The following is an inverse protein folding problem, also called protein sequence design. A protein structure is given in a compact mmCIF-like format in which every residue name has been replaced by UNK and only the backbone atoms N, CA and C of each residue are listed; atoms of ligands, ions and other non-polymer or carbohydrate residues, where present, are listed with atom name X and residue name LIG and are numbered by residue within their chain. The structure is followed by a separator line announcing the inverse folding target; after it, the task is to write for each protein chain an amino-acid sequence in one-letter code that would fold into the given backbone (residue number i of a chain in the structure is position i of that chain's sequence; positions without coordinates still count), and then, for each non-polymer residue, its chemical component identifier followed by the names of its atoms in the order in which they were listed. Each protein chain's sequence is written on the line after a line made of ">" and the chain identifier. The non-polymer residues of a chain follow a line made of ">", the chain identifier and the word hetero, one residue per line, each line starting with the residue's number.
data_IF_000982122451
#
_entry.id   IF_000982122451
#
_cell.length_a   1.000
_cell.length_b   1.000
_cell.length_c   1.000
_cell.angle_alpha   90.00
_cell.angle_beta   90.00
_cell.angle_gamma   90.00
#
_symmetry.space_group_name_H-M   'P 1'
#
loop_
_entity.id
_entity.type
_entity.pdbx_description
1 polymer ?
#
# COMPACT_ATOMS: atom_id res chain seq x y z
N UNK A 1 4.92 0.25 8.66
CA UNK A 1 4.67 -0.49 7.70
C UNK A 1 5.08 -1.41 7.53
N UNK A 2 4.84 -2.83 7.15
CA UNK A 2 4.53 -4.05 7.52
C UNK A 2 4.99 -4.51 6.03
N UNK A 3 6.19 -4.52 5.51
CA UNK A 3 6.92 -5.28 4.18
C UNK A 3 6.23 -6.54 4.21
N UNK A 4 5.99 -7.13 2.63
CA UNK A 4 5.57 -8.37 2.42
C UNK A 4 4.94 -9.25 3.47
N UNK A 5 3.86 -8.36 3.72
CA UNK A 5 2.70 -9.21 4.89
C UNK A 5 1.95 -10.05 3.61
N UNK A 6 2.30 -11.28 3.89
CA UNK A 6 1.46 -12.76 3.44
C UNK A 6 0.72 -13.47 3.95
N UNK A 7 0.54 -12.90 5.12
CA UNK A 7 -1.05 -13.90 6.80
C UNK A 7 -1.29 -13.07 7.20
N UNK A 8 -2.44 -12.92 7.91
CA UNK A 8 -2.85 -12.67 8.58
C UNK A 8 -2.46 -12.77 10.41
N UNK A 9 -1.70 -13.90 9.99
CA UNK A 9 -0.65 -14.52 12.10
C UNK A 9 0.62 -13.22 11.93
N UNK A 10 1.19 -12.86 10.95
CA UNK A 10 2.03 -11.75 10.85
C UNK A 10 1.42 -10.37 11.06
N UNK A 11 0.45 -10.15 11.06
CA UNK A 11 -0.45 -8.86 11.61
C UNK A 11 -0.37 -8.80 13.14
N UNK A 12 -1.19 -9.63 13.33
CA UNK A 12 -1.13 -10.19 14.76
C UNK A 12 0.27 -10.30 15.61
N UNK A 13 0.93 -10.71 15.22
CA UNK A 13 2.56 -10.83 15.83
C UNK A 13 3.23 -9.08 16.18
N UNK A 14 2.79 -8.65 14.86
CA UNK A 14 3.32 -6.81 14.78
C UNK A 14 2.49 -6.06 15.66
N UNK A 15 1.12 -6.23 15.77
CA UNK A 15 0.04 -5.89 16.70
C UNK A 15 0.09 -5.85 18.37
N UNK A 16 0.13 -7.17 18.56
CA UNK A 16 1.15 -7.34 19.89
C UNK A 16 2.54 -6.95 20.52
N UNK A 17 3.10 -7.05 19.70
CA UNK A 17 4.13 -6.26 19.52
C UNK A 17 4.06 -5.00 19.95
N UNK A 18 3.58 -3.90 19.10
CA UNK A 18 3.30 -2.39 18.92
C UNK A 18 2.04 -2.44 20.36
N UNK A 19 1.49 -3.16 20.64
CA UNK A 19 0.83 -2.90 22.11
C UNK A 19 1.74 -3.08 23.24
N UNK A 20 3.27 -3.96 23.15
CA UNK A 20 3.93 -3.86 24.03
C UNK A 20 4.34 -2.49 24.38
N UNK A 21 5.17 -1.82 22.88
CA UNK A 21 6.23 -1.30 22.87
C UNK A 21 5.20 0.06 23.37
N UNK A 22 4.19 0.19 23.02
CA UNK A 22 3.39 1.53 23.70
C UNK A 22 2.89 1.64 25.53
N UNK A 23 2.89 0.29 25.70
CA UNK A 23 2.66 0.59 27.09
C UNK A 23 3.77 0.68 27.83
N UNK A 24 5.16 0.08 27.12
CA UNK A 24 6.46 0.50 27.44
C UNK A 24 7.10 1.95 27.68
N UNK A 25 6.33 2.14 26.80
CA UNK A 25 6.92 4.20 26.41
C UNK A 25 5.77 4.94 26.96
N UNK A 26 4.31 4.49 27.32
CA UNK A 26 3.44 5.23 27.59
C UNK A 26 2.51 6.01 26.96
N UNK A 27 2.49 5.32 25.87
CA UNK A 27 2.10 6.06 24.66
C UNK A 27 0.55 5.47 24.81
N UNK A 28 -0.31 6.27 24.61
CA UNK A 28 -2.05 5.95 24.08
C UNK A 28 -2.05 4.64 23.67
N UNK A 29 -3.33 4.07 23.72
CA UNK A 29 -3.87 2.55 22.92
C UNK A 29 -3.86 2.54 21.50
N UNK A 30 -3.38 1.54 20.73
CA UNK A 30 -3.48 2.03 19.63
C UNK A 30 -3.30 2.98 18.93
N UNK A 31 -2.50 4.16 19.37
CA UNK A 31 -1.75 5.41 18.55
C UNK A 31 -0.66 4.69 17.72
N UNK A 32 -0.32 4.08 17.33
CA UNK A 32 0.27 2.94 15.78
C UNK A 32 -0.66 2.46 14.91
N UNK A 33 -0.47 2.90 14.12
CA UNK A 33 -1.41 2.03 13.07
C UNK A 33 -0.13 1.16 12.25
N UNK A 34 -0.89 -0.15 11.61
CA UNK A 34 -0.13 -0.36 10.74
C UNK A 34 -0.94 -0.56 8.87
N UNK A 35 0.42 -0.28 8.42
CA UNK A 35 -0.01 -0.41 7.04
C UNK A 35 0.65 -1.64 5.97
N UNK A 36 -0.37 -2.25 5.54
CA UNK A 36 0.54 -3.57 5.45
C UNK A 36 0.26 -3.63 3.66
N UNK A 37 1.86 -4.22 3.07
CA UNK A 37 2.27 -3.91 2.39
C UNK A 37 2.65 -5.20 1.15
N UNK A 38 1.57 -5.63 0.56
CA UNK A 38 1.16 -7.12 -0.32
C UNK A 38 2.26 -6.80 -1.49
N UNK A 39 3.13 -7.62 -1.34
CA UNK A 39 4.22 -7.58 -2.28
C UNK A 39 4.83 -8.77 -3.05
N UNK A 40 3.40 -9.67 -2.39
CA UNK A 40 3.53 -11.49 -3.16
C UNK A 40 2.47 -11.66 -3.59
N UNK A 41 2.36 -12.79 -4.52
CA UNK A 41 1.03 -13.22 -4.96
C UNK A 41 0.61 -14.20 -3.54
N UNK A 42 1.17 -14.54 -2.50
CA UNK A 42 0.00 -15.05 -0.76
C UNK A 42 -0.26 -14.18 -0.33
N UNK A 43 0.56 -12.85 -0.22
CA UNK A 43 0.20 -11.43 0.49
C UNK A 43 -1.46 -11.17 -0.72
N UNK A 44 -1.20 -10.84 -1.78
CA UNK A 44 -2.66 -10.37 -2.62
C UNK A 44 -3.46 -11.77 -2.67
N UNK A 45 -3.21 -12.51 -2.40
CA UNK A 45 -4.37 -13.86 -2.54
C UNK A 45 -4.85 -13.61 -0.80
N UNK A 46 -4.24 -13.46 -0.10
CA UNK A 46 -4.41 -12.95 1.50
C UNK A 46 -5.14 -11.89 2.19
N UNK A 47 -5.13 -10.98 1.13
CA UNK A 47 -5.28 -9.46 1.34
C UNK A 47 -6.33 -9.18 2.21
N UNK A 48 -7.78 -9.80 2.04
CA UNK A 48 -8.87 -9.42 2.85
C UNK A 48 -8.37 -9.85 4.51
N UNK A 49 -8.06 -11.35 4.54
CA UNK A 49 -7.80 -11.58 5.98
C UNK A 49 -6.45 -10.80 6.72
N UNK A 50 -6.09 -9.93 5.55
CA UNK A 50 -4.46 -9.23 6.09
C UNK A 50 -5.61 -8.34 6.59
N UNK A 51 -6.15 -7.47 5.80
CA UNK A 51 -6.38 -6.65 5.76
C UNK A 51 -7.71 -6.45 7.22
N UNK A 52 -8.21 -7.33 7.50
CA UNK A 52 -8.96 -7.37 9.28
C UNK A 52 -8.25 -8.12 10.27
N UNK A 53 -6.86 -8.35 10.15
CA UNK A 53 -6.38 -9.30 11.35
C UNK A 53 -6.11 -8.79 12.40
N UNK A 54 -6.05 -6.98 12.18
CA UNK A 54 -6.44 -5.95 13.84
C UNK A 54 -6.57 -5.23 13.54
N UNK A 55 -7.60 -4.62 14.30
CA UNK A 55 -8.14 -2.93 14.04
C UNK A 55 -7.01 -1.55 14.31
N UNK A 56 -5.82 -2.51 14.32
CA UNK A 56 -4.27 -1.30 13.81
C UNK A 56 -4.46 -1.25 12.56
N UNK A 57 -4.65 -2.01 11.87
CA UNK A 57 -4.69 -1.71 10.14
C UNK A 57 -5.65 -0.78 9.91
N UNK A 58 -4.73 0.14 9.58
CA UNK A 58 -5.22 1.63 8.89
C UNK A 58 -5.18 1.73 7.29
N UNK A 59 -4.06 0.46 6.56
CA UNK A 59 -3.88 0.92 5.02
C UNK A 59 -3.89 -0.48 4.56
N UNK A 60 -4.04 -0.54 3.41
CA UNK A 60 -3.15 -1.70 2.44
C UNK A 60 -2.48 -1.15 1.23
N UNK A 61 -1.69 -1.26 0.84
CA UNK A 61 -1.01 -0.69 -0.40
C UNK A 61 -0.13 -1.69 -0.84
N UNK A 62 0.09 -2.05 -2.75
CA UNK A 62 0.82 -3.08 -3.48
C UNK A 62 2.41 -2.52 -3.38
N UNK A 63 3.05 -3.34 -3.27
CA UNK A 63 4.59 -3.53 -3.06
C UNK A 63 4.89 -3.67 -4.38
N UNK A 64 5.01 -2.63 -5.71
CA UNK A 64 5.16 -3.67 -7.34
C UNK A 64 6.15 -4.02 -7.34
N UNK A 65 7.38 -3.46 -7.21
CA UNK A 65 8.56 -3.74 -7.54
C UNK A 65 8.72 -5.44 -7.49
N UNK A 66 8.78 -5.64 -6.30
CA UNK A 66 8.47 -7.05 -5.28
C UNK A 66 7.64 -8.02 -5.94
N UNK A 67 6.37 -7.39 -5.93
CA UNK A 67 5.52 -8.33 -6.74
C UNK A 67 5.36 -8.97 -8.10
N UNK A 68 5.92 -7.70 -8.23
CA UNK A 68 6.83 -8.23 -10.65
C UNK A 68 7.75 -9.23 -9.58
N UNK A 69 8.62 -9.39 -9.10
CA UNK A 69 9.54 -10.23 -9.20
C UNK A 69 9.13 -11.53 -8.53
N UNK A 70 7.71 -11.18 -7.67
CA UNK A 70 6.91 -12.80 -7.56
C UNK A 70 6.45 -13.48 -8.38
N UNK A 71 5.91 -12.54 -8.98
CA UNK A 71 4.83 -13.43 -10.24
C UNK A 71 5.44 -13.50 -11.42
N UNK A 72 6.54 -12.88 -11.76
CA UNK A 72 7.55 -13.18 -12.75
C UNK A 72 6.95 -13.07 -14.23
N UNK A 73 5.98 -11.55 -14.17
CA UNK A 73 4.76 -11.68 -15.60
C UNK A 73 5.79 -11.21 -16.99
N UNK A 74 5.20 -11.98 -18.29
CA UNK A 74 5.97 -11.08 -19.16
C UNK A 74 6.07 -9.73 -19.28
N UNK A 75 6.84 -8.78 -19.89
CA UNK A 75 7.01 -7.53 -19.45
C UNK A 75 6.25 -6.58 -20.38
N UNK A 76 5.82 -7.47 -21.45
CA UNK A 76 4.48 -7.01 -21.99
C UNK A 76 2.94 -7.18 -21.18
N UNK A 77 3.19 -7.95 -20.48
CA UNK A 77 1.67 -8.32 -19.95
C UNK A 77 1.76 -7.51 -18.41
N UNK A 78 2.64 -6.77 -17.90
CA UNK A 78 2.89 -6.02 -16.84
C UNK A 78 1.72 -4.84 -16.82
N UNK A 79 1.28 -4.28 -17.89
CA UNK A 79 0.63 -2.94 -18.25
C UNK A 79 -1.08 -3.85 -17.85
N UNK A 80 -1.12 -4.94 -18.08
CA UNK A 80 -2.32 -5.19 -17.97
C UNK A 80 -2.49 -6.21 -16.89
N UNK A 81 -1.64 -6.61 -15.84
CA UNK A 81 -1.67 -7.04 -14.95
C UNK A 81 -1.87 -5.94 -13.51
N UNK A 82 -0.94 -4.45 -13.39
CA UNK A 82 -1.18 -4.03 -12.48
C UNK A 82 -2.34 -3.26 -12.11
N UNK A 83 -2.68 -2.49 -13.32
CA UNK A 83 -4.67 -2.20 -13.52
C UNK A 83 -5.14 -3.11 -12.35
N UNK A 84 -5.58 -4.63 -12.87
CA UNK A 84 -6.33 -5.39 -11.84
C UNK A 84 -6.09 -5.61 -10.50
N UNK A 85 -5.07 -6.04 -10.05
CA UNK A 85 -4.37 -6.12 -8.78
C UNK A 85 -4.41 -4.42 -8.22
N UNK A 86 -4.24 -3.43 -9.06
CA UNK A 86 -4.88 -1.85 -8.32
C UNK A 86 -6.23 -2.01 -7.47
N UNK A 87 -6.69 -2.80 -8.38
CA UNK A 87 -8.58 -2.69 -8.26
C UNK A 87 -9.06 -4.01 -7.83
N UNK A 88 -8.60 -4.11 -7.41
CA UNK A 88 -9.20 -5.90 -6.53
C UNK A 88 -8.11 -5.25 -4.95
N UNK A 89 -7.00 -4.38 -4.63
CA UNK A 89 -6.46 -4.12 -3.82
C UNK A 89 -7.78 -2.96 -2.94
N UNK A 90 -8.27 -1.71 -3.59
CA UNK A 90 -9.20 -0.87 -3.68
C UNK A 90 -10.50 -1.87 -2.92
N UNK A 91 -11.06 -2.75 -3.51
CA UNK A 91 -12.23 -3.38 -3.68
C UNK A 91 -11.97 -4.03 -1.98
N UNK A 92 -11.06 -4.21 -1.76
CA UNK A 92 -10.67 -5.25 -0.34
C UNK A 92 -10.47 -4.25 0.54
N UNK A 93 -9.92 -3.00 0.50
CA UNK A 93 -9.37 -2.67 1.80
C UNK A 93 -10.65 -1.65 1.76
N UNK A 94 -11.67 -1.39 0.81
CA UNK A 94 -13.28 -0.61 1.06
C UNK A 94 -13.90 -1.60 1.83
N UNK A 95 -13.72 -3.44 1.57
CA UNK A 95 -14.71 -4.37 2.37
C UNK A 95 -14.23 -4.48 3.49
N UNK A 96 -13.04 -4.34 3.99
CA UNK A 96 -12.59 -4.23 5.47
C UNK A 96 -12.52 -2.64 6.10
N UNK A 97 -12.73 -1.69 5.26
CA UNK A 97 -13.22 -0.54 6.06
C UNK A 97 -11.44 0.07 6.32
N UNK A 98 -10.37 -0.51 5.53
CA UNK A 98 -9.05 0.35 5.88
C UNK A 98 -8.78 1.28 4.23
N UNK A 99 -7.73 2.27 4.21
CA UNK A 99 -7.21 2.81 3.91
C UNK A 99 -6.53 2.38 2.04
N UNK A 100 -7.25 2.42 0.65
CA UNK A 100 -6.05 2.07 -0.10
C UNK A 100 -4.97 3.05 -0.63
N UNK A 101 -3.94 2.70 -0.74
CA UNK A 101 -2.83 3.36 -0.25
C UNK A 101 -1.90 2.90 -2.00
N UNK A 102 -1.80 3.80 -2.74
CA UNK A 102 -1.12 3.73 -4.19
C UNK A 102 -1.68 4.85 -5.14
N UNK A 103 -0.88 4.86 -6.31
CA UNK A 103 -0.65 5.65 -7.51
C UNK A 103 -0.43 4.76 -8.53
N UNK A 104 -0.75 5.58 -9.57
CA UNK A 104 -0.67 4.77 -10.81
C UNK A 104 0.46 5.26 -11.72
N UNK A 105 1.44 4.59 -11.73
CA UNK A 105 2.72 5.09 -12.34
C UNK A 105 2.76 4.32 -13.50
N UNK A 106 3.07 5.23 -14.67
CA UNK A 106 3.63 4.65 -16.05
C UNK A 106 4.79 4.83 -16.52
N UNK A 107 5.10 3.65 -17.04
CA UNK A 107 6.48 3.79 -17.63
C UNK A 107 6.77 4.68 -18.54
N UNK A 108 7.98 5.75 -18.72
CA UNK A 108 9.41 5.75 -18.06
C UNK A 108 9.47 5.72 -16.57
N UNK A 109 8.86 6.84 -16.60
CA UNK A 109 8.62 7.64 -15.31
C UNK A 109 8.06 6.53 -14.03
N UNK A 110 8.79 6.12 -12.70
CA UNK A 110 7.40 5.81 -12.07
C UNK A 110 8.34 5.58 -11.22
N UNK A 111 8.04 5.57 -9.53
CA UNK A 111 7.94 5.55 -7.98
C UNK A 111 9.66 6.37 -8.22
N UNK A 112 10.77 5.97 -7.55
CA UNK A 112 12.19 7.09 -7.25
C UNK A 112 12.38 7.66 -8.06
N UNK A 113 12.10 7.72 -9.62
CA UNK A 113 12.37 8.34 -11.00
C UNK A 113 11.65 9.62 -11.12
N UNK A 114 10.21 9.33 -10.58
CA UNK A 114 9.63 10.40 -11.13
C UNK A 114 10.03 11.98 -10.82
N UNK A 115 9.89 12.80 -12.25
CA UNK A 115 9.94 14.00 -11.10
C UNK A 115 8.15 14.41 -10.97
N UNK A 116 8.17 15.76 -9.89
CA UNK A 116 7.25 16.07 -9.02
C UNK A 116 6.66 16.35 -10.28
N UNK A 117 5.87 16.61 -11.46
CA UNK A 117 4.83 16.71 -12.76
C UNK A 117 4.79 14.94 -12.22
N UNK A 118 4.96 14.34 -13.37
CA UNK A 118 5.18 13.03 -13.30
C UNK A 118 3.98 12.16 -12.08
N UNK A 119 4.72 12.58 -10.34
CA UNK A 119 4.41 12.34 -9.53
C UNK A 119 2.74 12.88 -9.23
N UNK A 120 2.37 14.00 -9.43
CA UNK A 120 0.94 14.37 -9.36
C UNK A 120 0.39 13.41 -10.48
N UNK A 121 0.54 13.84 -11.73
CA UNK A 121 -0.55 13.09 -12.91
C UNK A 121 -0.51 11.15 -11.86
N UNK A 122 0.64 10.70 -11.44
CA UNK A 122 0.54 9.28 -10.76
C UNK A 122 -0.45 9.20 -10.08
N UNK A 123 -0.77 10.40 -9.09
CA UNK A 123 -1.26 10.68 -7.87
C UNK A 123 -3.01 10.87 -8.37
N UNK A 124 -2.98 11.67 -9.66
CA UNK A 124 -4.39 12.22 -10.22
C UNK A 124 -5.51 10.99 -10.64
N UNK A 125 -4.49 10.15 -11.49
CA UNK A 125 -4.60 8.64 -11.93
C UNK A 125 -4.91 7.62 -10.76
N UNK A 126 -4.22 7.57 -9.97
CA UNK A 126 -4.35 6.67 -8.45
C UNK A 126 -5.60 7.46 -7.98
N UNK A 127 -5.56 8.32 -7.67
CA UNK A 127 -7.31 9.29 -7.08
C UNK A 127 -8.02 8.63 -8.31
N UNK A 128 -8.27 8.85 -9.21
CA UNK A 128 -9.67 8.80 -9.98
C UNK A 128 -9.95 7.26 -9.95
N UNK A 129 -9.60 6.23 -9.98
CA UNK A 129 -9.38 4.81 -9.81
C UNK A 129 -10.15 4.17 -8.68
N UNK A 130 -9.92 5.43 -7.20
CA UNK A 130 -10.43 5.19 -6.02
C UNK A 130 -9.63 5.04 -4.71
N UNK A 131 -7.99 5.29 -4.94
CA UNK A 131 -6.87 5.30 -3.48
C UNK A 131 -7.15 6.46 -3.53
N UNK A 132 -6.61 6.74 -1.82
CA UNK A 132 -6.96 7.39 -0.33
C UNK A 132 -5.56 8.68 -0.51
N UNK A 133 -4.34 8.44 -0.92
CA UNK A 133 -3.35 8.97 -1.08
C UNK A 133 -2.45 8.01 -1.37
N UNK A 134 -0.85 8.04 -1.44
CA UNK A 134 0.10 7.11 -1.84
C UNK A 134 1.42 7.53 -1.24
N UNK A 135 2.48 6.72 -1.17
CA UNK A 135 3.82 6.79 -0.74
C UNK A 135 4.48 7.21 -1.20
N UNK A 136 5.17 8.23 -0.70
CA UNK A 136 6.47 8.92 -1.43
C UNK A 136 7.87 8.29 -1.29
N UNK A 137 9.07 8.29 -2.32
CA UNK A 137 10.22 7.49 -2.09
C UNK A 137 10.94 8.55 -2.24
N UNK A 138 10.76 9.74 -2.26
CA UNK A 138 11.98 11.25 -1.69
C UNK A 138 10.86 12.60 -1.47
N UNK A 139 11.26 13.59 -1.12
CA UNK A 139 10.95 14.18 -0.08
C UNK A 139 9.92 15.35 -1.21
N UNK A 140 11.04 15.46 -2.62
CA UNK A 140 10.12 16.44 -3.83
C UNK A 140 8.81 15.40 -4.13
N UNK A 141 8.75 14.73 -3.33
CA UNK A 141 7.21 14.26 -4.05
C UNK A 141 5.90 14.39 -3.34
N UNK A 142 6.42 14.91 -1.82
CA UNK A 142 5.13 15.27 -0.63
C UNK A 142 4.56 16.32 -1.14
N UNK A 143 4.90 17.14 -1.46
CA UNK A 143 3.78 18.86 -2.12
C UNK A 143 2.85 17.98 -3.27
N UNK A 144 3.80 17.79 -4.67
CA UNK A 144 2.60 17.12 -5.61
C UNK A 144 1.52 15.83 -4.88
N UNK A 145 2.12 15.02 -4.26
CA UNK A 145 0.79 13.62 -3.70
C UNK A 145 0.10 15.05 -2.81
N UNK A 146 -0.05 15.45 -2.24
CA UNK A 146 -0.58 16.35 -1.01
C UNK A 146 -1.73 16.96 -2.34
N UNK A 147 -1.20 17.58 -2.80
CA UNK A 147 -1.95 18.56 -3.63
C UNK A 147 -2.98 17.47 -4.83
N UNK A 148 -2.86 16.65 -5.17
CA UNK A 148 -3.39 15.52 -5.61
C UNK A 148 -4.68 15.02 -5.16
N UNK A 149 -4.28 14.28 -3.60
CA UNK A 149 -5.39 13.77 -2.50
C UNK A 149 -5.84 14.68 -2.06
N UNK A 150 -5.71 16.08 -1.91
CA UNK A 150 -6.35 16.96 -1.11
C UNK A 150 -7.74 17.50 -1.79
#
# INVERSE_FOLDING_TARGET
>A
MVSRAESPGQIVEVAALLTRLENERGLLPRALKIIAALETARGNHAAYEIGRASPRVAGLTLGRADLIMDLRPEPSSEIHLMPHLMQRLIIIAGSVGVTPIGAWWRAPDRGLLAAPENTYQAALRGRAIGFKGAMCLRANQIEPLNRAFD
#
